data_IF_309685859594
#
_entry.id   IF_309685859594
#
_cell.length_a   1.000
_cell.length_b   1.000
_cell.length_c   1.000
_cell.angle_alpha   90.00
_cell.angle_beta   90.00
_cell.angle_gamma   90.00
#
_symmetry.space_group_name_H-M   'P 1'
#
loop_
_entity.id
_entity.type
_entity.pdbx_description
1 polymer ?
#
# COMPACT_ATOMS: atom_id res chain seq x y z
N UNK A 1 -5.97 -11.61 -2.62
CA UNK A 1 -5.08 -11.41 -3.69
C UNK A 1 -5.90 -12.32 -4.75
N UNK A 2 -6.80 -13.57 -4.23
CA UNK A 2 -7.46 -14.55 -5.05
C UNK A 2 -8.47 -13.88 -5.81
N UNK A 3 -9.06 -12.49 -5.32
CA UNK A 3 -10.42 -11.74 -6.12
C UNK A 3 -9.84 -11.55 -7.04
N UNK A 4 -8.24 -10.52 -6.87
CA UNK A 4 -8.07 -9.28 -7.88
C UNK A 4 -7.67 -9.97 -9.63
N UNK A 5 -6.95 -11.37 -9.19
CA UNK A 5 -6.62 -11.82 -10.46
C UNK A 5 -7.90 -12.75 -11.52
N UNK A 6 -9.17 -12.16 -11.06
CA UNK A 6 -10.32 -12.81 -12.09
C UNK A 6 -10.37 -11.18 -12.57
N UNK A 7 -10.29 -10.09 -12.64
CA UNK A 7 -11.15 -8.91 -13.31
C UNK A 7 -10.47 -8.71 -14.35
N UNK A 8 -11.00 -7.88 -15.23
CA UNK A 8 -10.61 -7.72 -16.98
C UNK A 8 -9.21 -6.72 -16.33
N UNK A 9 -8.38 -6.08 -17.45
CA UNK A 9 -7.18 -5.21 -16.99
C UNK A 9 -7.97 -3.69 -16.92
N UNK A 10 -9.49 -3.47 -17.33
CA UNK A 10 -10.22 -2.27 -17.04
C UNK A 10 -10.81 -2.26 -15.90
N UNK A 11 -10.95 -3.29 -15.31
CA UNK A 11 -11.81 -3.53 -13.83
C UNK A 11 -10.67 -3.13 -12.39
N UNK A 12 -9.54 -4.02 -12.85
CA UNK A 12 -8.49 -3.76 -11.98
C UNK A 12 -8.10 -2.44 -12.22
N UNK A 13 -7.80 -1.50 -12.81
CA UNK A 13 -7.41 -0.54 -13.44
C UNK A 13 -8.49 0.60 -12.58
N UNK A 14 -9.57 0.41 -12.76
CA UNK A 14 -10.84 1.28 -12.44
C UNK A 14 -10.81 1.12 -10.99
N UNK A 15 -10.64 -0.45 -10.53
CA UNK A 15 -10.55 -0.72 -9.07
C UNK A 15 -9.03 -0.13 -8.33
N UNK A 16 -8.20 -0.05 -8.78
CA UNK A 16 -6.64 0.65 -8.08
C UNK A 16 -7.11 2.21 -8.32
N UNK A 17 -7.55 2.63 -8.93
CA UNK A 17 -7.78 4.00 -8.83
C UNK A 17 -9.15 4.34 -7.67
N UNK A 18 -10.22 3.49 -8.00
CA UNK A 18 -11.11 3.83 -6.58
C UNK A 18 -10.64 3.95 -4.99
N UNK A 19 -9.43 2.96 -5.23
CA UNK A 19 -9.20 2.65 -3.64
C UNK A 19 -8.10 3.73 -3.43
N UNK A 20 -7.23 4.39 -4.61
CA UNK A 20 -6.47 5.79 -4.23
C UNK A 20 -7.94 6.56 -3.87
N UNK A 21 -9.07 7.03 -4.43
CA UNK A 21 -10.01 7.81 -4.06
C UNK A 21 -10.32 7.76 -2.47
N UNK A 22 -10.51 5.98 -2.41
CA UNK A 22 -10.80 6.11 -1.05
C UNK A 22 -9.67 6.29 -0.20
N UNK A 23 -8.50 5.85 -0.26
CA UNK A 23 -7.17 6.66 0.25
C UNK A 23 -7.21 7.59 0.59
N UNK A 24 -6.94 8.76 -0.40
CA UNK A 24 -7.42 10.02 -0.24
C UNK A 24 -8.41 10.75 0.51
N UNK A 25 -9.73 9.99 0.70
CA UNK A 25 -10.99 10.68 1.74
C UNK A 25 -10.28 10.14 3.39
N UNK A 26 -9.56 8.99 3.23
CA UNK A 26 -9.35 8.87 4.76
C UNK A 26 -8.38 9.17 5.31
N UNK A 27 -7.26 9.95 4.35
CA UNK A 27 -6.24 10.44 4.63
C UNK A 27 -6.58 11.69 5.59
N UNK A 28 -7.89 12.76 4.19
CA UNK A 28 -7.87 13.64 4.57
C UNK A 28 -8.70 13.96 6.00
N UNK A 29 -9.91 13.15 6.91
CA UNK A 29 -10.78 12.82 7.58
C UNK A 29 -9.84 12.43 8.89
N UNK A 30 -8.75 11.53 8.68
CA UNK A 30 -8.67 10.66 10.02
C UNK A 30 -7.38 11.08 10.39
N UNK A 31 -6.42 11.93 9.79
CA UNK A 31 -4.67 11.85 10.36
C UNK A 31 -4.86 12.71 11.07
N UNK A 32 -5.13 12.56 12.42
CA UNK A 32 -4.52 13.29 14.07
C UNK A 32 -3.08 12.46 14.10
N UNK A 33 -2.01 12.97 13.69
CA UNK A 33 -0.60 12.63 13.88
C UNK A 33 -0.32 12.76 12.45
N UNK A 34 -0.26 13.65 11.46
CA UNK A 34 0.58 14.30 10.50
C UNK A 34 0.63 15.72 11.00
N UNK A 35 2.03 15.95 10.85
CA UNK A 35 2.08 17.40 10.66
C UNK A 35 1.83 17.91 9.13
N UNK A 36 1.19 19.05 9.71
CA UNK A 36 0.13 19.87 8.67
C UNK A 36 1.00 19.83 7.21
N UNK A 37 2.58 20.39 6.85
CA UNK A 37 2.96 19.88 5.81
C UNK A 37 3.21 18.51 5.13
N UNK A 38 3.47 17.51 5.95
CA UNK A 38 3.64 15.98 5.85
C UNK A 38 1.82 15.69 5.13
N UNK A 39 1.30 16.29 5.82
CA UNK A 39 -0.04 15.81 5.40
C UNK A 39 -0.47 16.08 4.25
N UNK A 40 -0.31 17.78 3.86
CA UNK A 40 -0.70 18.26 2.53
C UNK A 40 0.47 17.30 1.00
N UNK A 41 1.49 17.31 1.49
CA UNK A 41 2.38 16.54 0.60
C UNK A 41 2.10 14.91 0.40
N UNK A 42 1.19 14.53 1.28
CA UNK A 42 0.72 13.34 1.21
C UNK A 42 -0.40 13.10 0.55
N UNK A 43 -1.53 14.25 0.84
CA UNK A 43 -2.47 14.66 -0.25
C UNK A 43 -2.03 14.91 -1.62
N UNK A 44 -1.32 15.53 -1.51
CA UNK A 44 -0.71 15.62 -3.23
C UNK A 44 -0.17 14.80 -3.69
N UNK A 45 0.94 13.81 -2.86
CA UNK A 45 1.11 12.83 -3.81
C UNK A 45 0.22 11.17 -4.39
N UNK A 46 -0.83 11.49 -3.12
CA UNK A 46 -2.01 10.51 -3.97
C UNK A 46 -3.10 11.42 -4.92
N UNK A 47 -3.25 12.56 -5.20
CA UNK A 47 -3.82 13.27 -5.95
C UNK A 47 -2.83 12.91 -7.69
N UNK A 48 -1.45 13.05 -7.62
CA UNK A 48 -0.90 13.34 -8.38
C UNK A 48 -0.70 11.51 -8.80
N UNK A 49 -1.04 10.71 -8.33
CA UNK A 49 -0.70 8.96 -8.91
C UNK A 49 -2.41 8.96 -9.21
N UNK A 50 -3.21 9.82 -8.92
CA UNK A 50 -4.42 9.44 -9.61
C UNK A 50 -4.75 10.03 -10.61
N UNK A 51 -4.13 11.25 -11.21
CA UNK A 51 -3.81 11.81 -12.57
C UNK A 51 -3.37 11.55 -13.27
N UNK A 52 -1.72 11.08 -13.14
CA UNK A 52 -0.52 10.63 -13.64
C UNK A 52 -1.47 9.44 -14.40
N UNK A 53 -1.70 8.56 -13.11
CA UNK A 53 -2.61 7.34 -13.06
C UNK A 53 -0.83 6.47 -12.52
N UNK A 54 -1.30 5.16 -11.70
CA UNK A 54 0.00 4.14 -11.31
C UNK A 54 0.65 3.60 -11.81
N UNK A 55 0.84 3.49 -13.11
CA UNK A 55 1.50 3.11 -14.02
C UNK A 55 2.00 4.37 -14.74
N UNK A 56 2.29 5.81 -14.95
CA UNK A 56 2.97 6.44 -15.56
C UNK A 56 4.61 6.57 -14.92
N UNK A 57 5.34 7.20 -15.44
CA UNK A 57 6.76 7.54 -15.05
C UNK A 57 7.41 9.09 -13.86
N UNK A 58 5.78 9.50 -13.51
CA UNK A 58 6.18 10.08 -12.10
C UNK A 58 5.57 9.33 -11.17
N UNK A 59 4.69 8.01 -11.34
CA UNK A 59 4.16 7.82 -10.03
C UNK A 59 5.21 6.85 -9.14
N UNK A 60 6.31 6.89 -9.65
CA UNK A 60 7.84 5.78 -8.69
C UNK A 60 8.06 7.07 -7.96
N UNK A 61 7.99 8.09 -7.79
CA UNK A 61 8.33 9.10 -7.23
C UNK A 61 7.21 9.40 -6.16
N UNK A 62 5.97 9.55 -6.00
CA UNK A 62 5.14 9.74 -5.72
C UNK A 62 4.71 8.54 -4.51
N UNK A 63 5.14 7.22 -5.08
CA UNK A 63 4.82 6.25 -4.19
C UNK A 63 6.06 6.32 -3.53
N UNK A 64 7.03 6.97 -3.77
CA UNK A 64 8.27 7.18 -2.44
C UNK A 64 7.88 7.92 -1.57
N UNK A 65 7.18 8.81 -1.67
CA UNK A 65 6.87 10.18 -0.86
C UNK A 65 6.06 9.52 0.45
N UNK A 66 4.67 9.28 -0.45
CA UNK A 66 4.25 8.39 0.20
C UNK A 66 4.62 7.40 1.64
N UNK A 67 5.26 6.46 0.93
CA UNK A 67 5.97 5.69 1.71
C UNK A 67 6.86 6.31 2.84
N UNK A 68 7.97 7.36 2.44
CA UNK A 68 8.74 8.08 3.71
C UNK A 68 7.62 8.57 4.06
N UNK A 69 6.70 9.29 4.09
CA UNK A 69 5.91 10.14 5.11
C UNK A 69 5.23 9.12 6.17
N UNK A 70 4.52 8.21 5.46
CA UNK A 70 4.18 7.38 6.49
C UNK A 70 5.02 6.70 7.60
N UNK A 71 6.37 6.16 6.98
CA UNK A 71 7.16 5.58 7.72
C UNK A 71 7.73 6.38 8.59
N UNK A 72 8.35 8.12 8.59
CA UNK A 72 8.66 8.99 8.86
C UNK A 72 7.31 8.88 10.09
N UNK A 73 6.14 9.25 9.92
CA UNK A 73 5.06 9.17 10.75
C UNK A 73 4.82 8.43 12.14
N UNK A 74 4.84 7.17 11.37
CA UNK A 74 4.69 5.97 11.98
C UNK A 74 6.31 5.98 13.49
N UNK A 75 7.37 5.87 12.91
CA UNK A 75 8.28 5.81 13.51
C UNK A 75 8.19 7.09 14.54
N UNK A 76 7.74 8.44 14.24
CA UNK A 76 7.17 9.53 15.10
C UNK A 76 6.22 8.73 16.49
N UNK A 77 5.53 8.15 16.20
CA UNK A 77 4.25 7.37 17.14
C UNK A 77 4.76 6.32 17.97
N UNK A 78 5.77 6.03 17.52
CA UNK A 78 6.60 4.47 18.28
C UNK A 78 6.36 5.15 19.72
N UNK A 79 6.21 4.56 20.72
CA UNK A 79 5.91 4.68 22.03
C UNK A 79 7.28 3.41 22.77
N UNK A 80 7.43 2.67 22.16
CA UNK A 80 8.35 1.81 22.41
C UNK A 80 7.88 0.05 21.73
N UNK A 81 8.56 -1.01 21.76
CA UNK A 81 9.00 -2.26 21.18
C UNK A 81 8.22 -3.10 22.63
N UNK A 82 7.46 -4.29 22.07
CA UNK A 82 7.51 -5.65 21.91
C UNK A 82 7.69 -6.88 21.06
N UNK A 83 7.75 -8.08 22.37
CA UNK A 83 8.08 -9.08 21.23
C UNK A 83 6.10 -9.54 20.46
N UNK A 84 6.33 -9.82 19.38
CA UNK A 84 4.94 -10.29 19.12
C UNK A 84 5.53 -11.63 18.32
N UNK A 85 4.94 -12.85 18.43
CA UNK A 85 4.88 -14.31 18.06
C UNK A 85 4.42 -14.49 16.48
N UNK A 86 5.61 -14.01 15.52
CA UNK A 86 4.89 -14.35 14.41
C UNK A 86 4.75 -15.61 13.88
N UNK A 87 3.82 -16.58 13.41
CA UNK A 87 3.77 -18.25 13.84
C UNK A 87 2.27 -18.33 13.33
N UNK A 88 1.97 -19.87 13.16
CA UNK A 88 0.97 -20.81 13.55
C UNK A 88 0.72 -21.90 14.26
N UNK A 89 0.01 -21.91 14.80
CA UNK A 89 -0.31 -23.56 15.70
C UNK A 89 -0.63 -24.33 14.75
N UNK A 90 0.54 -25.23 14.69
CA UNK A 90 0.18 -26.33 13.72
C UNK A 90 -0.39 -27.53 14.70
N UNK A 91 -1.09 -28.51 14.17
CA UNK A 91 -2.05 -29.43 15.07
C UNK A 91 -1.14 -30.14 15.51
N UNK A 92 0.11 -30.98 14.90
CA UNK A 92 0.96 -31.23 14.84
C UNK A 92 2.14 -31.40 15.66
N UNK A 93 2.56 -30.13 15.01
CA UNK A 93 4.02 -29.53 15.29
C UNK A 93 3.73 -28.58 16.46
N UNK A 94 2.94 -28.43 16.90
CA UNK A 94 2.55 -26.63 17.72
C UNK A 94 2.54 -25.76 17.13
N UNK A 95 3.13 -24.55 18.17
CA UNK A 95 3.09 -23.12 17.67
C UNK A 95 4.61 -23.08 16.80
N UNK A 96 4.86 -23.34 15.72
CA UNK A 96 5.40 -22.88 14.52
C UNK A 96 5.47 -21.72 14.19
N UNK A 97 6.57 -20.96 14.08
CA UNK A 97 7.25 -19.44 13.96
C UNK A 97 8.25 -18.72 14.34
N UNK A 98 8.16 -17.61 14.27
CA UNK A 98 9.38 -16.78 15.04
C UNK A 98 8.89 -15.35 16.36
N UNK A 99 9.60 -15.17 17.18
CA UNK A 99 9.32 -13.72 17.92
C UNK A 99 10.03 -12.92 17.29
N UNK A 100 9.28 -12.03 16.42
CA UNK A 100 9.58 -10.94 15.62
C UNK A 100 9.84 -9.50 17.08
N UNK A 101 10.31 -8.45 16.78
CA UNK A 101 10.10 -6.84 17.84
C UNK A 101 9.25 -6.26 16.94
N UNK A 102 7.80 -5.70 17.36
CA UNK A 102 7.52 -5.03 16.95
C UNK A 102 7.08 -4.07 17.73
N UNK A 103 6.57 -2.62 16.91
CA UNK A 103 6.39 -1.50 17.34
C UNK A 103 5.32 -1.17 18.77
N UNK A 104 4.96 -0.66 19.56
CA UNK A 104 4.15 -0.03 20.27
C UNK A 104 3.19 1.48 19.87
N UNK A 105 2.35 1.10 18.91
CA UNK A 105 2.33 2.47 18.09
C UNK A 105 1.29 3.77 19.04
N UNK A 106 1.09 4.43 19.79
CA UNK A 106 -0.06 5.54 20.04
C UNK A 106 -1.01 5.15 18.84
N UNK A 107 -2.41 5.80 19.39
CA UNK A 107 -3.82 5.99 18.68
C UNK A 107 -3.63 5.95 17.46
N UNK A 108 -2.67 7.57 17.36
CA UNK A 108 -2.61 8.36 15.96
C UNK A 108 -1.63 7.47 15.18
N UNK A 109 -0.26 6.44 15.83
CA UNK A 109 0.17 5.66 15.06
C UNK A 109 -0.40 4.44 14.49
N UNK A 110 -1.44 3.61 15.15
CA UNK A 110 -2.15 3.21 14.64
C UNK A 110 -3.01 3.32 13.34
N UNK A 111 -3.66 4.29 13.46
CA UNK A 111 -4.43 5.05 12.60
C UNK A 111 -3.65 5.62 11.08
N UNK A 112 -2.48 5.63 11.55
CA UNK A 112 -1.64 5.98 10.14
C UNK A 112 -1.46 4.34 9.79
N UNK A 113 -1.24 3.38 10.16
CA UNK A 113 -0.58 1.82 10.08
C UNK A 113 -1.77 1.51 9.25
N UNK A 114 -2.99 2.21 9.48
CA UNK A 114 -4.21 1.24 8.54
C UNK A 114 -3.96 2.39 7.26
N UNK A 115 -3.64 3.00 7.33
CA UNK A 115 -3.61 3.86 5.79
C UNK A 115 -2.47 3.11 5.26
N UNK A 116 -0.70 3.20 6.30
CA UNK A 116 -0.18 2.91 5.17
C UNK A 116 -0.18 0.88 4.79
N UNK A 117 -1.41 0.56 5.35
CA UNK A 117 -1.60 -1.01 5.08
C UNK A 117 -2.27 -1.13 3.84
N UNK A 118 -3.69 -0.36 3.62
CA UNK A 118 -4.36 0.34 2.71
C UNK A 118 -3.65 0.69 1.02
N UNK A 119 -2.57 1.48 1.53
CA UNK A 119 -1.74 2.03 0.59
C UNK A 119 -0.92 0.76 -0.10
N UNK A 120 -0.60 -0.41 0.78
CA UNK A 120 0.42 -1.22 0.12
C UNK A 120 -0.74 -2.11 -0.77
N UNK A 121 -2.15 -2.57 -0.42
CA UNK A 121 -2.91 -2.88 -1.09
C UNK A 121 -2.97 -2.63 -2.57
N UNK A 122 -2.81 -1.14 -2.44
CA UNK A 122 -2.89 -0.35 -3.54
C UNK A 122 -1.64 -0.74 -4.65
N UNK A 123 -0.98 -0.58 -4.12
CA UNK A 123 0.75 -1.38 -4.82
C UNK A 123 0.79 -2.94 -5.23
N UNK A 124 -0.14 -3.35 -4.82
CA UNK A 124 -0.38 -4.60 -4.98
C UNK A 124 -1.50 -5.00 -6.04
N UNK A 125 -2.22 -4.16 -6.10
CA UNK A 125 -3.12 -4.05 -7.25
C UNK A 125 -2.13 -3.42 -8.92
N UNK A 126 -1.55 -2.21 -8.85
CA UNK A 126 -0.44 -1.68 -9.31
C UNK A 126 0.50 -3.08 -10.02
N UNK A 127 1.04 -3.26 -9.04
CA UNK A 127 2.05 -4.18 -9.75
C UNK A 127 1.04 -5.69 -10.10
N UNK A 128 0.71 -6.01 -10.05
CA UNK A 128 -0.29 -7.22 -10.98
C UNK A 128 -0.68 -6.35 -11.86
N UNK A 129 -1.29 -5.07 -11.75
CA UNK A 129 -1.89 -4.90 -13.11
C UNK A 129 -0.29 -4.59 -13.86
N UNK A 130 0.59 -3.90 -13.81
CA UNK A 130 1.64 -3.53 -15.01
C UNK A 130 2.23 -4.93 -14.97
N UNK A 131 2.27 -6.44 -14.29
CA UNK A 131 2.80 -7.69 -14.58
C UNK A 131 1.35 -8.24 -15.99
N UNK A 132 0.36 -8.00 -15.76
CA UNK A 132 -0.43 -8.21 -16.91
C UNK A 132 -0.19 -7.34 -18.18
N UNK A 133 -0.71 -5.96 -18.43
CA UNK A 133 0.11 -5.43 -19.28
C UNK A 133 1.09 -6.21 -20.19
N UNK A 134 2.32 -6.01 -19.32
CA UNK A 134 3.52 -6.43 -19.58
C UNK A 134 3.37 -8.22 -20.37
N UNK A 135 2.31 -9.12 -19.51
CA UNK A 135 2.67 -10.33 -20.23
C UNK A 135 1.49 -10.38 -21.64
N UNK A 136 0.22 -9.66 -21.37
CA UNK A 136 -0.15 -9.12 -22.56
C UNK A 136 0.59 -8.91 -24.09
N UNK A 137 1.84 -7.57 -23.77
CA UNK A 137 2.49 -7.27 -25.04
C UNK A 137 3.45 -8.33 -25.03
N UNK A 138 3.95 -8.93 -24.63
CA UNK A 138 5.12 -10.17 -24.62
C UNK A 138 4.03 -11.45 -25.67
N UNK A 139 2.86 -11.58 -24.78
CA UNK A 139 1.96 -13.01 -26.14
C UNK A 139 1.72 -12.10 -26.98
N UNK A 140 1.46 -11.18 -27.46
CA UNK A 140 1.32 -10.44 -28.58
C UNK A 140 2.34 -10.64 -29.87
N UNK A 141 3.39 -10.07 -29.06
CA UNK A 141 5.04 -10.09 -30.01
C UNK A 141 5.51 -11.47 -29.95
N UNK A 142 5.30 -13.19 -29.55
CA UNK A 142 5.41 -14.13 -29.57
C UNK A 142 4.31 -14.74 -30.34
N UNK A 143 3.07 -13.74 -30.91
CA UNK A 143 1.90 -13.98 -32.10
C UNK A 143 2.28 -13.62 -33.40
N UNK A 144 3.53 -12.76 -33.44
CA UNK A 144 3.54 -12.06 -34.61
C UNK A 144 4.71 -12.59 -35.30
N UNK A 145 5.42 -13.39 -34.30
CA UNK A 145 6.54 -14.03 -34.81
C UNK A 145 6.46 -15.48 -35.84
#
# INVERSE_FOLDING_TARGET
>A
MKYYNQLTLEDLLAKTLLELDFLHEEVDRNVAGLQATGLNTLLRALVDLRQDGPLSSTAAEAIRLVHNILDASIAGETLGHRNAFDGTNDPDLGAIGRVTVVPILSHSGECLRVIRTHFRKILAMRDLLAARIDAEAQIARCRAA
#
